data_IF_916196839854
#
_entry.id   IF_916196839854
#
_cell.length_a   1.000
_cell.length_b   1.000
_cell.length_c   1.000
_cell.angle_alpha   90.00
_cell.angle_beta   90.00
_cell.angle_gamma   90.00
#
_symmetry.space_group_name_H-M   'P 1'
#
loop_
_entity.id
_entity.type
_entity.pdbx_description
1 polymer ?
#
# COMPACT_ATOMS: atom_id res chain seq x y z
N UNK A 1 -0.36 15.45 -19.50
CA UNK A 1 -0.71 13.85 -19.18
C UNK A 1 -1.83 13.76 -19.70
N UNK A 2 -2.75 13.54 -20.83
CA UNK A 2 -4.10 13.43 -20.93
C UNK A 2 -4.05 11.77 -21.13
N UNK A 3 -5.25 11.30 -19.66
CA UNK A 3 -5.29 10.07 -19.59
C UNK A 3 -6.69 10.04 -20.78
N UNK A 4 -6.83 9.30 -21.55
CA UNK A 4 -8.25 8.76 -22.39
C UNK A 4 -8.94 7.97 -21.15
N UNK A 5 -9.59 8.02 -20.60
CA UNK A 5 -10.87 7.28 -19.76
C UNK A 5 -11.54 6.52 -21.16
N UNK A 6 -11.37 6.99 -22.31
CA UNK A 6 -12.52 6.55 -23.16
C UNK A 6 -12.10 4.98 -23.80
N UNK A 7 -11.07 4.27 -23.97
CA UNK A 7 -11.19 3.16 -24.24
C UNK A 7 -11.10 1.94 -22.91
N UNK A 8 -12.27 1.10 -23.13
CA UNK A 8 -12.64 0.12 -22.09
C UNK A 8 -10.83 -1.38 -21.69
N UNK A 9 -10.23 -0.56 -20.79
CA UNK A 9 -8.99 -1.58 -20.62
C UNK A 9 -10.37 -2.71 -20.38
N UNK A 10 -9.88 -4.07 -21.14
CA UNK A 10 -10.36 -5.42 -20.96
C UNK A 10 -10.01 -6.21 -19.51
N UNK A 11 -8.97 -5.54 -19.14
CA UNK A 11 -7.77 -6.13 -17.85
C UNK A 11 -8.33 -5.61 -16.39
N UNK A 12 -8.86 -3.76 -16.69
CA UNK A 12 -9.07 -3.43 -15.55
C UNK A 12 -10.52 -2.98 -15.25
N UNK A 13 -10.91 -2.47 -13.89
CA UNK A 13 -12.16 -1.71 -13.90
C UNK A 13 -11.44 -0.75 -13.46
N UNK A 14 -12.09 0.21 -13.65
CA UNK A 14 -12.09 2.01 -13.92
C UNK A 14 -10.21 1.47 -13.19
N UNK A 15 -8.96 0.88 -13.99
CA UNK A 15 -8.18 1.80 -13.91
C UNK A 15 -7.15 0.69 -12.61
N UNK A 16 -7.99 -0.28 -11.62
CA UNK A 16 -7.82 -0.77 -11.05
C UNK A 16 -7.69 -2.56 -11.68
N UNK A 17 -6.54 -3.37 -11.19
CA UNK A 17 -6.93 -4.83 -11.31
C UNK A 17 -6.99 -5.55 -9.85
N UNK A 18 -7.33 -6.96 -9.59
CA UNK A 18 -7.63 -7.57 -8.78
C UNK A 18 -6.72 -7.92 -8.58
N UNK A 19 -5.62 -7.88 -7.65
CA UNK A 19 -4.63 -8.78 -7.03
C UNK A 19 -4.40 -9.94 -5.93
N UNK A 20 -5.45 -10.50 -5.47
CA UNK A 20 -6.20 -11.54 -4.75
C UNK A 20 -6.60 -10.80 -3.23
N UNK A 21 -6.15 -11.83 -2.21
CA UNK A 21 -6.75 -11.42 -0.85
C UNK A 21 -5.16 -11.31 0.03
N UNK A 22 -4.92 -10.56 0.25
CA UNK A 22 -3.56 -10.29 1.46
C UNK A 22 -4.24 -11.02 2.81
N UNK A 23 -3.34 -11.87 3.36
CA UNK A 23 -3.40 -12.16 4.82
C UNK A 23 -4.51 -11.16 6.19
N UNK A 24 -3.36 -10.43 5.92
CA UNK A 24 -3.92 -8.90 6.47
C UNK A 24 -4.73 -7.69 6.01
N UNK A 25 -4.25 -7.71 4.97
CA UNK A 25 -5.44 -6.43 4.23
C UNK A 25 -6.51 -6.67 3.24
N UNK A 26 -6.74 -7.94 3.77
CA UNK A 26 -7.89 -8.83 2.88
C UNK A 26 -7.96 -8.49 1.33
N UNK A 27 -9.32 -8.31 0.42
CA UNK A 27 -8.99 -7.79 -0.75
C UNK A 27 -8.52 -6.76 -1.26
N UNK A 28 -7.33 -6.84 -2.24
CA UNK A 28 -6.38 -5.68 -2.78
C UNK A 28 -6.35 -5.39 -4.02
N UNK A 29 -6.29 -4.27 -4.46
CA UNK A 29 -6.27 -3.72 -6.05
C UNK A 29 -4.58 -4.00 -6.09
N UNK A 30 -3.90 -4.00 -7.65
CA UNK A 30 -3.15 -3.00 -8.29
C UNK A 30 -3.32 -2.21 -9.17
N UNK A 31 -2.95 -1.20 -9.28
CA UNK A 31 -2.73 -0.12 -10.72
C UNK A 31 -2.90 -0.98 -12.09
N UNK A 32 -3.74 -0.08 -12.53
CA UNK A 32 -3.55 -1.38 -14.25
C UNK A 32 -2.12 -1.16 -15.08
N UNK A 33 -1.09 -1.90 -15.10
CA UNK A 33 -0.29 -2.10 -15.51
C UNK A 33 -0.06 -1.19 -17.28
N UNK A 34 -1.55 -1.81 -17.77
CA UNK A 34 -2.13 -1.66 -18.98
C UNK A 34 -1.85 0.23 -19.37
N UNK A 35 -2.80 0.55 -18.37
CA UNK A 35 -3.31 2.15 -18.48
C UNK A 35 -2.48 3.14 -18.20
N UNK A 36 -1.81 2.80 -16.48
CA UNK A 36 -1.26 3.48 -15.68
C UNK A 36 0.50 3.08 -15.67
N UNK A 37 0.44 1.97 -15.77
CA UNK A 37 2.35 1.63 -16.33
C UNK A 37 2.47 1.35 -14.72
N UNK A 38 3.57 0.56 -15.04
CA UNK A 38 4.49 0.10 -13.44
C UNK A 38 4.76 1.12 -12.60
N UNK A 39 4.51 1.32 -11.07
CA UNK A 39 5.32 2.30 -10.39
C UNK A 39 6.66 2.14 -10.87
N UNK A 40 7.76 2.86 -10.93
CA UNK A 40 9.03 2.89 -11.13
C UNK A 40 9.66 2.89 -9.95
N UNK A 41 9.56 2.92 -8.37
CA UNK A 41 9.48 3.85 -7.43
C UNK A 41 9.38 1.87 -6.64
N UNK A 42 8.13 1.34 -6.99
CA UNK A 42 8.14 -0.24 -6.11
C UNK A 42 7.62 -1.20 -7.02
N UNK A 43 8.02 -0.75 -8.20
CA UNK A 43 8.36 -1.76 -9.59
C UNK A 43 6.47 -2.82 -9.87
N UNK A 44 5.71 -1.93 -9.73
CA UNK A 44 4.68 -2.75 -9.51
C UNK A 44 4.06 -3.35 -8.02
N UNK A 45 4.53 -3.16 -6.78
CA UNK A 45 4.22 -4.20 -5.51
C UNK A 45 3.42 -3.17 -4.76
N UNK A 46 2.92 -2.21 -5.06
CA UNK A 46 2.33 -1.06 -4.09
C UNK A 46 0.77 -1.48 -4.03
N UNK A 47 0.10 -2.70 -3.10
CA UNK A 47 -1.30 -3.06 -2.83
C UNK A 47 -2.09 -1.82 -2.28
N UNK A 48 -3.76 -1.31 -2.90
CA UNK A 48 -4.24 -0.70 -2.60
C UNK A 48 -5.35 -1.82 -2.01
N UNK A 49 -5.41 -1.93 -0.26
CA UNK A 49 -6.82 -2.74 0.26
C UNK A 49 -8.25 -1.78 -0.26
N UNK A 50 -9.22 -3.15 -0.60
CA UNK A 50 -10.67 -2.89 -0.89
C UNK A 50 -11.17 -1.92 0.27
N UNK A 51 -11.00 -2.36 1.05
CA UNK A 51 -11.73 -1.76 2.25
C UNK A 51 -10.97 -0.12 2.75
N UNK A 52 -9.94 0.51 2.43
CA UNK A 52 -9.39 1.48 2.20
C UNK A 52 -10.86 2.50 2.14
N UNK A 53 -10.76 3.31 3.02
CA UNK A 53 -11.72 4.03 3.38
C UNK A 53 -11.04 5.70 3.50
N UNK A 54 -10.08 5.37 4.46
CA UNK A 54 -9.27 7.11 4.85
C UNK A 54 -7.86 6.05 5.47
N UNK A 55 -6.54 7.04 4.63
CA UNK A 55 -5.30 7.09 4.83
C UNK A 55 -5.32 6.75 7.06
N UNK A 56 -5.89 7.82 7.87
CA UNK A 56 -5.58 8.27 9.49
C UNK A 56 -6.81 6.46 9.72
N UNK A 57 -7.50 6.25 9.29
CA UNK A 57 -8.37 5.16 9.74
C UNK A 57 -8.19 3.87 8.84
N UNK A 58 -7.41 3.57 8.43
CA UNK A 58 -6.22 2.65 7.87
C UNK A 58 -5.46 2.16 8.67
N UNK A 59 -4.22 3.51 8.84
CA UNK A 59 -3.08 3.57 9.87
C UNK A 59 -3.76 3.22 11.36
N UNK A 60 -5.07 3.89 11.50
CA UNK A 60 -5.30 3.16 13.10
C UNK A 60 -5.65 1.63 13.17
N UNK A 61 -6.25 1.30 12.25
CA UNK A 61 -6.92 -0.31 12.19
C UNK A 61 -5.69 -0.97 12.19
N UNK A 62 -4.34 -1.06 11.57
CA UNK A 62 -2.74 -2.02 11.49
C UNK A 62 -2.43 -1.19 12.63
N UNK A 63 -2.31 -0.19 13.73
CA UNK A 63 -2.04 -0.06 14.68
C UNK A 63 -2.43 -0.41 15.76
N UNK A 64 -4.05 -1.09 15.78
CA UNK A 64 -4.61 -1.70 16.76
C UNK A 64 -4.40 -2.88 16.49
N UNK A 65 -3.61 -3.56 15.35
CA UNK A 65 -3.11 -5.10 15.09
C UNK A 65 -1.50 -4.84 15.66
N UNK A 66 -0.61 -4.00 15.63
CA UNK A 66 0.76 -3.91 16.61
C UNK A 66 1.19 -3.94 15.29
N UNK A 67 0.64 -3.12 13.82
CA UNK A 67 1.18 -3.30 12.47
C UNK A 67 1.33 -1.54 11.98
N UNK A 68 2.37 -1.52 11.41
CA UNK A 68 2.77 0.02 10.02
C UNK A 68 2.85 -0.55 8.85
N UNK A 69 1.94 0.12 7.73
CA UNK A 69 2.16 0.09 6.26
C UNK A 69 3.36 0.46 6.04
N UNK A 70 3.77 0.39 5.10
CA UNK A 70 5.33 1.33 4.44
C UNK A 70 4.35 1.38 3.47
N UNK A 71 4.49 2.32 2.43
CA UNK A 71 3.52 3.45 1.54
C UNK A 71 5.06 3.46 0.93
N UNK A 72 4.67 3.14 -0.83
CA UNK A 72 5.16 3.67 -1.56
C UNK A 72 4.90 5.17 -1.32
N UNK A 73 6.54 5.89 -1.50
CA UNK A 73 6.16 7.55 -1.71
C UNK A 73 5.70 8.24 -3.28
N UNK A 74 6.00 7.21 -4.08
CA UNK A 74 5.21 7.39 -5.38
C UNK A 74 3.76 7.01 -5.96
N UNK A 75 3.28 5.80 -5.49
CA UNK A 75 2.00 5.80 -6.15
C UNK A 75 1.16 5.64 -4.72
N UNK A 76 1.80 5.65 -3.72
CA UNK A 76 1.23 5.58 -2.19
C UNK A 76 0.39 4.30 -1.97
N UNK A 77 0.51 3.32 -2.86
CA UNK A 77 0.54 1.55 -2.43
C UNK A 77 0.91 1.05 -1.31
N UNK A 78 0.62 0.30 -0.63
CA UNK A 78 1.04 -0.72 0.38
C UNK A 78 2.23 -2.13 0.01
N UNK A 79 3.78 -1.50 0.35
CA UNK A 79 4.39 -2.28 -0.08
C UNK A 79 4.96 -3.56 0.59
N UNK A 80 4.75 -3.26 2.13
CA UNK A 80 5.08 -3.83 3.25
C UNK A 80 4.26 -3.36 4.73
N UNK A 81 4.55 -4.43 5.53
CA UNK A 81 3.80 -4.19 7.00
C UNK A 81 4.86 -5.02 7.66
N UNK A 82 5.09 -3.89 8.95
CA UNK A 82 6.25 -3.89 10.18
C UNK A 82 5.59 -4.18 11.44
N UNK A 83 6.19 -4.81 12.05
CA UNK A 83 5.39 -4.98 13.23
C UNK A 83 5.69 -3.48 14.69
N UNK A 84 4.78 -2.84 14.86
CA UNK A 84 5.28 -1.66 15.94
C UNK A 84 5.63 -1.80 17.23
N UNK A 85 6.16 -3.07 17.76
CA UNK A 85 6.51 -3.72 18.83
C UNK A 85 7.96 -3.60 18.52
N UNK A 86 8.81 -2.68 18.02
CA UNK A 86 10.14 -2.18 17.94
C UNK A 86 10.21 -1.71 18.88
N UNK A 87 9.92 -2.53 20.40
CA UNK A 87 10.96 -1.58 21.59
C UNK A 87 12.25 -0.70 21.01
N UNK A 88 12.28 0.84 21.24
CA UNK A 88 13.42 1.31 21.44
C UNK A 88 14.78 1.16 22.02
N UNK A 89 15.41 -0.07 21.06
CA UNK A 89 16.48 -0.21 22.17
C UNK A 89 17.15 0.72 22.97
N UNK A 90 16.51 1.16 24.17
CA UNK A 90 17.35 1.91 24.88
C UNK A 90 18.76 1.75 25.22
N UNK A 91 20.03 2.11 24.27
CA UNK A 91 21.43 2.22 24.73
C UNK A 91 21.48 3.48 25.63
N UNK A 92 21.57 2.97 27.07
CA UNK A 92 21.70 3.73 28.00
C UNK A 92 23.36 4.72 27.44
N UNK A 93 23.19 5.70 27.39
CA UNK A 93 24.34 6.60 27.70
C UNK A 93 25.18 6.88 28.84
N UNK A 94 26.20 5.77 29.05
CA UNK A 94 27.05 5.71 29.47
C UNK A 94 27.75 7.01 30.00
N UNK A 95 27.37 7.77 31.38
CA UNK A 95 28.44 8.94 31.75
C UNK A 95 29.38 8.69 31.84
N UNK A 96 30.48 9.05 31.37
CA UNK A 96 31.33 9.42 31.11
C UNK A 96 32.54 10.52 32.30
#
# INVERSE_FOLDING_TARGET
MTFHLTDPCLWCIEGSTPAGVHDVLGPVYKPCPVCLGRCLLCEGEGLFPADFTCLPCFRQQLANQGLAPIMCAHCSGVVDLIPTDTTPEVTPHVEH
#
